data_IF_846055311470
#
_entry.id   IF_846055311470
#
_cell.length_a   1.000
_cell.length_b   1.000
_cell.length_c   1.000
_cell.angle_alpha   90.00
_cell.angle_beta   90.00
_cell.angle_gamma   90.00
#
_symmetry.space_group_name_H-M   'P 1'
#
loop_
_entity.id
_entity.type
_entity.pdbx_description
1 polymer ?
#
# COMPACT_ATOMS: atom_id res chain seq x y z
N UNK A 1 -20.87 13.95 18.77
CA UNK A 1 -21.22 13.85 17.54
C UNK A 1 -20.47 15.14 16.78
N UNK A 2 -19.30 15.39 16.74
CA UNK A 2 -18.49 16.53 16.06
C UNK A 2 -19.36 15.76 14.87
N UNK A 3 -20.28 16.78 13.75
CA UNK A 3 -20.39 16.72 12.67
C UNK A 3 -19.64 18.42 11.91
N UNK A 4 -18.42 17.41 11.75
CA UNK A 4 -17.60 18.85 10.66
C UNK A 4 -18.92 19.58 9.25
N UNK A 5 -18.71 20.65 8.89
CA UNK A 5 -19.28 21.11 7.20
C UNK A 5 -17.95 20.55 6.96
N UNK A 6 -18.69 19.05 6.30
CA UNK A 6 -17.84 18.48 4.86
C UNK A 6 -18.06 20.09 3.99
N UNK A 7 -16.57 20.52 3.67
CA UNK A 7 -16.91 21.30 2.79
C UNK A 7 -16.96 20.41 1.48
N UNK A 8 -18.63 20.77 1.17
CA UNK A 8 -18.70 19.92 -0.40
C UNK A 8 -18.07 21.21 -1.19
N UNK A 9 -17.16 20.86 -1.39
CA UNK A 9 -16.56 21.23 -3.08
C UNK A 9 -17.71 20.67 -3.66
N UNK A 10 -18.29 21.53 -4.27
CA UNK A 10 -19.21 20.94 -5.62
C UNK A 10 -18.52 19.93 -6.63
N UNK A 11 -18.97 18.46 -6.92
CA UNK A 11 -18.58 17.59 -7.68
C UNK A 11 -17.99 18.41 -8.98
N UNK A 12 -17.40 18.13 -9.92
CA UNK A 12 -17.51 18.50 -11.02
C UNK A 12 -18.44 17.51 -11.66
N UNK A 13 -19.42 18.47 -12.23
CA UNK A 13 -20.38 17.84 -13.01
C UNK A 13 -20.07 16.63 -13.87
N UNK A 14 -20.68 15.52 -14.24
CA UNK A 14 -20.54 14.34 -15.12
C UNK A 14 -20.18 14.77 -16.41
N UNK A 15 -20.93 15.72 -16.86
CA UNK A 15 -20.02 16.71 -18.00
C UNK A 15 -19.00 17.47 -17.88
N UNK A 16 -18.59 18.19 -16.92
CA UNK A 16 -17.46 18.24 -16.47
C UNK A 16 -16.19 17.39 -16.64
N UNK A 17 -16.39 16.33 -15.67
CA UNK A 17 -15.78 14.97 -15.94
C UNK A 17 -15.13 14.57 -17.02
N UNK A 18 -15.93 14.60 -17.68
CA UNK A 18 -16.03 14.21 -19.27
C UNK A 18 -15.70 14.88 -20.41
N UNK A 19 -15.70 16.28 -20.23
CA UNK A 19 -15.01 17.52 -20.58
C UNK A 19 -13.50 17.51 -20.48
N UNK A 20 -13.18 17.32 -19.29
CA UNK A 20 -11.79 16.64 -18.96
C UNK A 20 -11.37 15.64 -19.09
N UNK A 21 -11.54 14.41 -19.49
CA UNK A 21 -11.20 13.27 -19.84
C UNK A 21 -10.67 13.89 -21.29
N UNK A 22 -11.64 14.22 -22.16
CA UNK A 22 -11.60 13.94 -23.84
C UNK A 22 -10.53 15.18 -23.77
N UNK A 23 -10.42 16.24 -23.31
CA UNK A 23 -9.41 17.20 -23.12
C UNK A 23 -8.07 16.55 -22.67
N UNK A 24 -7.78 15.62 -21.61
CA UNK A 24 -6.54 15.45 -21.57
C UNK A 24 -6.21 14.34 -22.28
N UNK A 25 -7.12 13.55 -23.05
CA UNK A 25 -6.64 12.31 -23.89
C UNK A 25 -6.20 13.18 -25.06
N UNK A 26 -7.21 14.02 -25.44
CA UNK A 26 -6.55 14.78 -27.00
C UNK A 26 -5.33 15.37 -26.81
N UNK A 27 -4.69 15.95 -25.38
CA UNK A 27 -3.72 16.53 -25.24
C UNK A 27 -2.42 15.79 -25.29
N UNK A 28 -2.59 14.72 -24.54
CA UNK A 28 -1.50 13.31 -24.65
C UNK A 28 -1.73 12.80 -25.80
N UNK A 29 -2.51 12.48 -27.07
CA UNK A 29 -2.47 12.01 -28.41
C UNK A 29 -1.44 13.03 -28.92
N UNK A 30 -2.00 14.62 -28.72
CA UNK A 30 -0.74 15.46 -29.29
C UNK A 30 0.56 15.65 -28.92
N UNK A 31 0.73 15.72 -27.40
CA UNK A 31 1.83 15.70 -27.69
C UNK A 31 2.65 14.58 -27.71
N UNK A 32 2.14 12.69 -27.98
CA UNK A 32 2.85 11.90 -28.13
C UNK A 32 3.10 12.31 -29.75
N UNK A 33 2.50 12.70 -30.66
CA UNK A 33 2.76 13.20 -32.05
C UNK A 33 3.38 14.05 -32.09
N UNK A 34 3.82 14.98 -31.14
CA UNK A 34 4.44 16.19 -31.41
C UNK A 34 6.36 16.08 -31.27
N UNK A 35 6.36 15.33 -29.88
CA UNK A 35 7.24 14.41 -29.70
C UNK A 35 7.67 13.21 -30.54
N UNK A 36 7.03 13.06 -31.38
CA UNK A 36 7.23 11.83 -31.98
C UNK A 36 7.29 10.13 -30.86
N UNK A 37 6.59 10.29 -30.14
CA UNK A 37 6.62 9.07 -29.37
C UNK A 37 6.01 7.84 -29.66
N UNK A 38 4.73 8.17 -30.33
CA UNK A 38 3.91 7.54 -30.97
C UNK A 38 4.34 8.17 -32.64
N UNK A 39 4.87 7.07 -33.36
CA UNK A 39 5.14 6.97 -34.90
C UNK A 39 3.91 6.42 -35.34
N UNK A 40 3.34 5.40 -34.94
CA UNK A 40 2.32 4.71 -36.10
C UNK A 40 1.28 4.93 -35.21
N UNK A 41 -0.11 5.12 -35.93
CA UNK A 41 -1.27 5.05 -35.90
C UNK A 41 -1.48 4.23 -34.45
N UNK A 42 -1.35 3.30 -34.41
CA UNK A 42 -1.59 2.46 -33.27
C UNK A 42 -0.75 2.21 -32.11
N UNK A 43 0.04 2.82 -31.80
CA UNK A 43 0.80 3.57 -31.19
C UNK A 43 -0.18 4.70 -30.59
N UNK A 44 -0.32 5.64 -31.36
CA UNK A 44 -1.02 6.68 -30.92
C UNK A 44 -2.15 6.23 -30.03
N UNK A 45 -3.17 5.16 -30.62
CA UNK A 45 -4.40 4.40 -30.11
C UNK A 45 -4.23 3.89 -28.65
N UNK A 46 -2.89 3.48 -28.70
CA UNK A 46 -2.34 2.50 -27.23
C UNK A 46 -2.28 3.44 -25.98
N UNK A 47 -1.23 4.62 -26.37
CA UNK A 47 -1.54 5.98 -25.58
C UNK A 47 -2.61 6.34 -25.22
N UNK A 48 -3.64 7.31 -26.09
CA UNK A 48 -4.86 7.27 -26.15
C UNK A 48 -5.60 6.54 -24.94
N UNK A 49 -5.69 5.35 -25.24
CA UNK A 49 -6.03 4.46 -24.66
C UNK A 49 -6.21 4.33 -22.79
N UNK A 50 -5.23 4.32 -23.04
CA UNK A 50 -4.19 3.95 -22.11
C UNK A 50 -4.51 5.26 -20.70
N UNK A 51 -3.95 6.59 -21.66
CA UNK A 51 -4.73 7.71 -20.46
C UNK A 51 -5.73 7.98 -20.08
N UNK A 52 -6.53 7.74 -20.97
CA UNK A 52 -8.60 7.73 -20.90
C UNK A 52 -8.55 6.28 -19.75
N UNK A 53 -8.37 5.31 -19.68
CA UNK A 53 -8.38 4.07 -18.72
C UNK A 53 -7.82 4.86 -17.39
N UNK A 54 -6.99 5.52 -17.08
CA UNK A 54 -6.06 6.04 -16.03
C UNK A 54 -7.22 7.54 -15.84
N UNK A 55 -7.41 8.51 -16.70
CA UNK A 55 -8.06 9.07 -15.92
C UNK A 55 -9.95 8.56 -15.71
N UNK A 56 -10.28 7.69 -16.28
CA UNK A 56 -11.46 7.44 -16.37
C UNK A 56 -11.45 7.11 -14.93
N UNK A 57 -10.66 5.76 -14.53
CA UNK A 57 -10.21 5.11 -13.21
C UNK A 57 -10.61 6.06 -12.55
N UNK A 58 -9.75 7.84 -12.52
CA UNK A 58 -9.47 8.38 -11.19
C UNK A 58 -11.04 8.71 -11.23
N UNK A 59 -11.49 9.51 -12.49
CA UNK A 59 -12.85 10.66 -12.18
C UNK A 59 -13.73 9.51 -11.88
N UNK A 60 -13.82 8.17 -11.89
CA UNK A 60 -15.12 7.39 -11.94
C UNK A 60 -14.77 6.15 -11.01
N UNK A 61 -14.04 6.74 -10.03
CA UNK A 61 -13.97 5.01 -8.94
C UNK A 61 -14.35 3.83 -8.59
N UNK A 62 -15.67 4.45 -8.78
CA UNK A 62 -16.50 3.04 -8.82
C UNK A 62 -16.38 1.71 -10.02
N UNK A 63 -16.55 2.83 -11.25
CA UNK A 63 -16.28 1.72 -12.41
C UNK A 63 -14.68 1.34 -12.71
N UNK A 64 -13.95 1.56 -12.45
CA UNK A 64 -12.64 1.73 -12.52
C UNK A 64 -12.24 0.07 -12.89
N UNK A 65 -13.04 -1.28 -12.65
CA UNK A 65 -12.84 -2.48 -13.11
C UNK A 65 -13.07 -3.05 -14.63
N UNK A 66 -14.35 -2.32 -14.35
CA UNK A 66 -15.18 -1.49 -15.73
C UNK A 66 -14.12 -1.30 -17.30
N UNK A 67 -13.92 0.04 -16.56
CA UNK A 67 -13.55 0.88 -17.22
C UNK A 67 -11.87 -0.06 -17.87
N UNK A 68 -11.23 -0.51 -16.65
CA UNK A 68 -9.82 -1.34 -17.25
C UNK A 68 -10.46 -2.54 -18.45
N UNK A 69 -11.66 -3.27 -18.30
CA UNK A 69 -11.34 -4.16 -19.44
C UNK A 69 -11.89 -3.44 -20.33
N UNK A 70 -12.62 -2.21 -20.23
CA UNK A 70 -13.32 -1.72 -21.42
C UNK A 70 -12.10 -1.09 -22.55
N UNK A 71 -10.84 -0.84 -21.69
CA UNK A 71 -10.16 -0.44 -22.44
C UNK A 71 -8.71 -1.45 -23.18
N UNK A 72 -9.19 -2.31 -21.96
CA UNK A 72 -8.20 -3.81 -22.94
C UNK A 72 -8.75 -3.85 -24.18
N UNK A 73 -10.40 -4.20 -23.79
CA UNK A 73 -11.32 -4.64 -25.17
C UNK A 73 -11.03 -3.89 -26.37
N UNK A 74 -11.01 -2.24 -26.48
CA UNK A 74 -10.84 -1.76 -27.56
C UNK A 74 -8.81 -1.75 -27.81
N UNK A 75 -8.50 -2.22 -27.19
CA UNK A 75 -6.59 -2.56 -27.97
C UNK A 75 -6.76 -3.68 -28.43
N UNK A 76 -7.90 -4.74 -27.90
CA UNK A 76 -7.44 -5.88 -28.93
C UNK A 76 -9.06 -6.03 -30.04
N UNK A 77 -9.90 -4.89 -29.56
CA UNK A 77 -10.13 -4.54 -31.22
C UNK A 77 -10.00 -3.63 -32.11
N UNK A 78 -8.86 -2.79 -31.89
CA UNK A 78 -8.48 -2.40 -32.68
C UNK A 78 -6.94 -2.91 -32.96
N UNK A 79 -6.72 -4.11 -33.31
CA UNK A 79 -5.50 -4.93 -33.09
C UNK A 79 -4.04 -4.22 -32.95
N UNK A 80 -4.11 -3.69 -31.72
CA UNK A 80 -3.00 -2.65 -31.41
C UNK A 80 -2.29 -3.86 -30.59
N UNK A 81 -3.14 -5.08 -30.12
CA UNK A 81 -2.71 -5.78 -29.18
C UNK A 81 -3.35 -7.24 -29.46
N UNK A 82 -2.69 -8.46 -29.30
CA UNK A 82 -3.37 -9.37 -29.63
C UNK A 82 -3.62 -9.81 -27.91
N UNK A 83 -4.73 -10.97 -27.90
CA UNK A 83 -4.81 -11.64 -26.48
C UNK A 83 -3.73 -12.40 -26.40
N UNK A 84 -3.16 -12.78 -26.93
CA UNK A 84 -1.79 -13.80 -26.28
C UNK A 84 -0.69 -12.88 -25.52
N UNK A 85 -0.65 -12.01 -26.46
CA UNK A 85 0.26 -10.75 -25.71
C UNK A 85 -0.21 -10.17 -24.49
N UNK A 86 -1.39 -10.30 -24.72
CA UNK A 86 -2.20 -9.49 -23.33
C UNK A 86 -1.69 -10.09 -22.33
N UNK A 87 -2.32 -11.56 -22.57
CA UNK A 87 -2.05 -12.68 -21.23
C UNK A 87 -0.59 -12.61 -20.92
N UNK A 88 0.28 -12.73 -21.83
CA UNK A 88 1.61 -12.62 -21.51
C UNK A 88 2.31 -11.26 -20.85
N UNK A 89 1.27 -10.15 -21.04
CA UNK A 89 1.77 -8.83 -20.35
C UNK A 89 1.08 -9.16 -18.74
N UNK A 90 0.06 -9.76 -18.01
CA UNK A 90 -0.59 -9.83 -17.41
C UNK A 90 0.63 -10.20 -15.92
N UNK A 91 1.71 -10.71 -16.19
CA UNK A 91 2.52 -11.14 -15.46
C UNK A 91 1.50 -12.04 -14.25
N UNK A 92 1.12 -13.00 -14.65
CA UNK A 92 0.30 -13.77 -14.05
C UNK A 92 0.86 -14.40 -12.63
N UNK A 93 2.04 -14.32 -12.51
CA UNK A 93 2.96 -14.47 -11.09
C UNK A 93 2.91 -13.67 -10.16
N UNK A 94 2.74 -12.34 -10.22
CA UNK A 94 2.39 -11.10 -9.45
C UNK A 94 0.90 -11.02 -8.72
N UNK A 95 0.21 -11.60 -9.44
CA UNK A 95 -1.40 -11.38 -9.60
C UNK A 95 -1.30 -12.82 -8.50
N UNK A 96 -0.68 -13.96 -8.70
CA UNK A 96 -0.80 -15.18 -7.89
C UNK A 96 0.05 -14.76 -6.07
N UNK A 97 0.79 -14.17 -6.03
CA UNK A 97 1.61 -13.76 -5.25
C UNK A 97 1.06 -12.60 -4.03
N UNK A 98 0.20 -11.59 -4.93
CA UNK A 98 -1.04 -10.82 -4.19
C UNK A 98 -1.71 -11.61 -3.50
N UNK A 99 -2.55 -12.27 -4.32
CA UNK A 99 -3.91 -13.25 -3.76
C UNK A 99 -2.99 -13.93 -2.90
N UNK A 100 -1.89 -14.55 -2.90
CA UNK A 100 -1.21 -15.37 -1.90
C UNK A 100 -0.93 -14.56 -0.11
N UNK A 101 -0.41 -13.22 -0.89
CA UNK A 101 0.08 -12.20 0.25
C UNK A 101 -1.61 -11.99 1.20
N UNK A 102 -2.43 -11.74 0.42
CA UNK A 102 -3.87 -11.35 1.16
C UNK A 102 -4.21 -12.43 1.90
N UNK A 103 -3.93 -13.66 1.60
CA UNK A 103 -4.27 -14.71 2.88
C UNK A 103 -3.87 -14.93 3.41
N UNK A 104 -2.51 -14.76 3.83
CA UNK A 104 -1.53 -14.34 4.79
C UNK A 104 -1.87 -13.78 5.79
N UNK A 105 -2.22 -12.21 5.49
CA UNK A 105 -2.42 -10.88 5.81
C UNK A 105 -4.09 -11.55 6.61
N UNK A 106 -4.96 -11.92 6.01
CA UNK A 106 -6.08 -12.82 6.26
C UNK A 106 -5.23 -13.64 7.69
N UNK A 107 -5.20 -14.65 7.69
CA UNK A 107 -4.43 -15.27 8.34
C UNK A 107 -3.51 -14.62 9.69
N UNK A 108 -3.02 -13.71 9.74
CA UNK A 108 -2.66 -12.98 10.84
C UNK A 108 -3.30 -12.37 11.36
N UNK A 109 -4.26 -11.59 10.57
CA UNK A 109 -5.62 -10.94 11.44
C UNK A 109 -6.43 -11.92 12.41
N UNK A 110 -6.96 -12.67 11.57
CA UNK A 110 -7.83 -13.88 12.42
C UNK A 110 -6.93 -14.21 13.31
N UNK A 111 -5.76 -14.58 13.60
CA UNK A 111 -4.98 -14.94 14.85
C UNK A 111 -4.14 -13.89 15.76
N UNK A 112 -5.10 -12.56 15.42
CA UNK A 112 -4.96 -11.73 16.54
C UNK A 112 -3.70 -11.45 16.48
N UNK A 113 -2.76 -10.87 15.59
CA UNK A 113 -1.27 -10.69 15.95
C UNK A 113 -1.32 -8.91 15.73
N UNK A 114 -2.26 -8.82 14.95
CA UNK A 114 -2.64 -7.19 14.30
C UNK A 114 -3.26 -6.34 15.62
N UNK A 115 -4.01 -7.41 16.30
CA UNK A 115 -4.59 -6.35 17.29
C UNK A 115 -3.89 -6.53 18.78
N UNK A 116 -2.59 -7.50 19.10
CA UNK A 116 -2.27 -7.51 20.24
C UNK A 116 -1.60 -6.59 19.90
N UNK A 117 -0.44 -6.15 18.04
CA UNK A 117 0.28 -5.00 18.19
C UNK A 117 -0.16 -3.55 18.63
N UNK A 118 -1.65 -4.03 18.46
CA UNK A 118 -2.32 -2.25 18.58
C UNK A 118 -2.30 -2.57 20.58
N UNK A 119 -2.62 -3.09 20.99
CA UNK A 119 -2.75 -3.40 22.38
C UNK A 119 -1.95 -2.91 23.03
N UNK A 120 -0.38 -3.39 22.56
CA UNK A 120 1.17 -3.11 23.00
C UNK A 120 1.49 -1.73 23.61
N UNK A 121 1.02 -0.61 22.02
CA UNK A 121 1.11 0.38 22.28
C UNK A 121 0.22 0.88 23.10
N UNK A 122 -1.12 0.52 23.14
CA UNK A 122 -2.44 1.32 23.77
C UNK A 122 -1.62 1.53 25.19
N UNK A 123 -1.65 0.50 25.50
CA UNK A 123 -1.30 0.24 26.96
C UNK A 123 -0.30 0.31 27.46
N UNK A 124 0.52 1.44 26.92
CA UNK A 124 2.02 1.83 27.55
C UNK A 124 1.87 2.86 28.18
N UNK A 125 1.94 3.01 29.90
CA UNK A 125 1.70 4.23 30.62
C UNK A 125 1.93 5.54 30.40
N UNK A 126 3.53 5.27 30.34
CA UNK A 126 3.83 7.10 29.82
C UNK A 126 3.68 7.55 28.11
N UNK A 127 2.73 7.11 27.33
CA UNK A 127 2.49 7.45 26.29
C UNK A 127 1.99 9.30 26.01
N UNK A 128 2.64 10.09 25.15
CA UNK A 128 2.99 11.49 24.74
C UNK A 128 2.55 11.39 23.46
N UNK A 129 1.38 12.65 23.13
CA UNK A 129 1.26 12.83 21.74
C UNK A 129 2.12 12.55 20.73
N UNK A 130 3.71 13.13 21.03
CA UNK A 130 4.94 12.83 20.13
C UNK A 130 5.25 11.55 20.00
N UNK A 131 5.46 10.57 21.36
CA UNK A 131 5.42 9.18 21.21
C UNK A 131 4.79 8.46 20.74
N UNK A 132 3.41 8.60 20.61
CA UNK A 132 2.56 7.74 19.81
C UNK A 132 2.68 8.00 18.58
N UNK A 133 2.79 9.20 18.25
CA UNK A 133 3.01 9.54 16.61
C UNK A 133 4.19 8.82 15.97
N UNK A 134 5.61 8.89 16.50
CA UNK A 134 6.77 8.44 16.17
C UNK A 134 6.59 6.70 16.33
N UNK A 135 5.89 6.20 17.36
CA UNK A 135 5.67 4.59 17.09
C UNK A 135 4.80 4.68 15.94
N UNK A 136 3.75 5.37 15.87
CA UNK A 136 2.63 5.09 14.43
C UNK A 136 3.18 5.39 13.16
N UNK A 137 4.14 6.39 13.18
CA UNK A 137 5.15 6.34 12.09
C UNK A 137 6.16 5.36 11.63
N UNK A 138 6.51 4.46 12.88
CA UNK A 138 7.73 2.99 12.71
C UNK A 138 6.64 1.69 12.22
N UNK A 139 5.74 1.99 13.04
CA UNK A 139 5.05 0.69 13.13
C UNK A 139 4.09 0.45 11.64
N UNK A 140 3.42 2.30 11.11
CA UNK A 140 3.23 2.01 9.74
C UNK A 140 4.34 1.64 8.67
N UNK A 141 5.70 1.78 8.85
CA UNK A 141 6.52 1.80 7.43
C UNK A 141 7.22 0.43 7.51
N UNK A 142 7.03 -0.01 9.30
CA UNK A 142 7.39 -1.87 9.44
C UNK A 142 6.44 -2.80 8.58
N UNK A 143 5.24 -2.68 9.24
CA UNK A 143 3.91 -3.45 8.86
C UNK A 143 3.70 -3.37 7.44
N UNK A 144 3.89 -1.93 6.35
CA UNK A 144 3.63 -1.92 5.49
C UNK A 144 5.16 -2.46 4.35
N UNK A 145 6.15 -2.35 5.01
CA UNK A 145 7.31 -3.12 4.37
C UNK A 145 6.98 -5.08 4.13
N UNK A 146 6.78 -5.32 5.17
CA UNK A 146 6.58 -7.15 5.40
C UNK A 146 5.32 -7.21 5.41
N UNK A 147 4.32 -6.55 5.12
CA UNK A 147 2.86 -7.12 5.00
C UNK A 147 2.14 -6.77 3.83
N UNK A 148 2.49 -5.58 3.60
CA UNK A 148 1.71 -5.18 2.27
C UNK A 148 1.48 -3.91 2.52
N UNK A 149 0.95 -2.65 1.85
CA UNK A 149 0.73 -1.68 1.97
C UNK A 149 -0.63 -1.24 2.80
N UNK A 150 -1.86 -2.01 1.47
CA UNK A 150 -3.06 -2.21 1.67
C UNK A 150 -3.72 -2.72 3.13
N UNK A 151 -3.22 -3.73 3.99
CA UNK A 151 -3.45 -4.83 4.47
C UNK A 151 -2.73 -3.74 6.11
N UNK A 152 -1.68 -3.11 5.96
CA UNK A 152 -1.29 -2.22 6.74
C UNK A 152 -1.72 -1.16 7.04
N UNK A 153 -2.47 -0.20 6.26
CA UNK A 153 -3.09 0.83 6.26
C UNK A 153 -4.47 0.71 7.39
N UNK A 154 -5.01 -0.04 6.49
CA UNK A 154 -6.67 -1.14 7.31
C UNK A 154 -5.91 -1.25 8.77
N UNK A 155 -4.79 -1.98 9.12
CA UNK A 155 -4.66 -1.93 10.76
C UNK A 155 -4.23 -0.74 11.80
N UNK A 156 -3.32 0.00 10.66
CA UNK A 156 -2.75 1.03 11.33
C UNK A 156 -3.77 2.55 11.90
N UNK A 157 -5.12 2.30 10.84
CA UNK A 157 -6.07 3.53 10.82
C UNK A 157 -7.02 2.72 11.94
N UNK A 158 -7.04 1.61 12.09
CA UNK A 158 -8.18 0.56 13.42
C UNK A 158 -7.33 1.43 14.58
N UNK A 159 -6.05 1.43 14.72
CA UNK A 159 -5.36 2.47 15.99
C UNK A 159 -5.52 3.61 16.18
N UNK A 160 -5.61 4.30 14.96
CA UNK A 160 -5.41 5.71 14.89
C UNK A 160 -6.93 6.14 15.53
N UNK A 161 -7.92 5.56 14.86
CA UNK A 161 -9.41 5.43 14.69
C UNK A 161 -9.19 5.57 16.49
N UNK A 162 -9.73 4.40 16.87
CA UNK A 162 -9.64 3.48 18.42
C UNK A 162 -8.89 4.95 19.14
N UNK A 163 -7.78 5.63 18.93
CA UNK A 163 -6.61 6.51 19.90
C UNK A 163 -7.90 7.77 19.88
N UNK A 164 -7.97 8.20 18.94
CA UNK A 164 -9.13 9.97 18.56
C UNK A 164 -9.77 9.25 19.43
N UNK A 165 -10.82 8.34 18.76
CA UNK A 165 -12.59 8.32 19.12
C UNK A 165 -12.51 8.49 20.85
N UNK A 166 -10.76 7.91 21.58
CA UNK A 166 -10.69 7.81 22.79
C UNK A 166 -10.51 8.99 23.39
N UNK A 167 -10.01 9.62 22.69
CA UNK A 167 -10.01 10.89 23.35
C UNK A 167 -10.19 12.01 22.63
N UNK A 168 -11.43 12.03 22.15
CA UNK A 168 -12.30 12.95 21.39
C UNK A 168 -11.75 14.29 20.58
N UNK A 169 -10.26 13.82 19.76
CA UNK A 169 -10.00 14.56 18.90
C UNK A 169 -9.96 13.76 17.63
N UNK A 170 -9.57 15.11 16.50
CA UNK A 170 -9.79 14.47 15.19
C UNK A 170 -8.65 14.12 14.20
N UNK A 171 -8.99 12.46 13.31
CA UNK A 171 -8.23 12.03 13.71
C UNK A 171 -7.13 12.21 12.20
N UNK A 172 -7.80 13.42 11.20
CA UNK A 172 -6.94 13.22 10.01
C UNK A 172 -5.99 13.44 9.72
N UNK A 173 -5.21 14.60 10.72
CA UNK A 173 -3.56 14.57 10.83
C UNK A 173 -3.30 13.28 10.99
N UNK A 174 -3.35 12.05 11.70
CA UNK A 174 -3.07 11.03 11.89
C UNK A 174 -2.87 10.26 11.05
N UNK A 175 -3.93 10.47 10.32
CA UNK A 175 -4.52 9.44 9.13
C UNK A 175 -3.44 9.66 8.14
N UNK A 176 -3.45 11.01 7.91
CA UNK A 176 -2.12 11.27 6.60
C UNK A 176 -0.81 10.95 6.96
N UNK A 177 -0.68 11.16 8.22
CA UNK A 177 1.12 10.66 8.68
C UNK A 177 0.88 9.24 8.48
N UNK A 178 -0.16 8.30 8.97
CA UNK A 178 -0.07 7.06 8.82
C UNK A 178 0.06 6.41 7.27
N UNK A 179 -0.93 7.23 6.61
CA UNK A 179 -0.97 7.14 4.77
C UNK A 179 0.29 7.23 4.13
N UNK A 180 1.42 8.43 4.61
CA UNK A 180 2.55 8.64 3.97
C UNK A 180 3.46 7.58 4.40
N UNK A 181 3.76 7.08 5.85
CA UNK A 181 4.80 6.49 6.35
C UNK A 181 4.42 4.96 6.00
N UNK A 182 3.46 4.71 5.63
CA UNK A 182 2.66 3.05 5.22
C UNK A 182 3.43 3.19 3.46
N UNK A 183 3.04 4.59 2.67
CA UNK A 183 3.55 4.48 1.38
C UNK A 183 5.06 4.71 1.09
N UNK A 184 5.48 5.08 2.00
CA UNK A 184 7.25 4.74 2.22
C UNK A 184 7.71 3.79 2.78
N UNK A 185 7.01 3.15 3.48
CA UNK A 185 7.58 1.78 3.99
C UNK A 185 7.78 0.54 3.14
N UNK A 186 6.90 0.76 2.57
CA UNK A 186 6.11 -0.38 1.53
C UNK A 186 7.21 -0.56 0.24
N UNK A 187 7.86 0.64 0.26
CA UNK A 187 9.00 0.72 -0.99
C UNK A 187 10.30 0.18 -0.69
N UNK A 188 10.55 -0.27 0.92
CA UNK A 188 11.87 -0.45 1.42
C UNK A 188 12.15 -2.15 1.18
N UNK A 189 10.80 -3.14 0.68
CA UNK A 189 11.16 -4.73 0.31
C UNK A 189 9.76 -5.27 -1.12
N UNK A 190 10.78 -5.40 -1.62
CA UNK A 190 9.89 -6.93 -2.50
C UNK A 190 8.55 -6.84 -2.27
N UNK A 191 8.00 -7.24 -1.15
CA UNK A 191 7.17 -7.91 -0.59
C UNK A 191 6.02 -6.62 -0.25
N UNK A 192 6.36 -5.26 -0.08
CA UNK A 192 5.77 -4.13 0.68
C UNK A 192 4.99 -3.86 -0.55
N UNK A 193 4.63 -3.43 -1.60
CA UNK A 193 3.85 -3.27 -2.68
C UNK A 193 3.77 -4.09 -3.92
N UNK A 194 3.16 -3.59 -4.90
CA UNK A 194 2.96 -4.75 -6.04
C UNK A 194 4.14 -4.48 -7.16
N UNK A 195 4.65 -3.29 -6.94
CA UNK A 195 5.21 -2.47 -8.06
C UNK A 195 6.82 -2.62 -7.48
N UNK A 196 7.31 -3.04 -6.12
CA UNK A 196 8.48 -3.60 -5.71
C UNK A 196 8.39 -4.71 -6.59
N UNK A 197 7.53 -5.77 -6.31
CA UNK A 197 7.62 -7.06 -7.26
C UNK A 197 7.47 -7.47 -8.48
N UNK A 198 7.35 -6.76 -9.13
CA UNK A 198 6.91 -6.30 -10.68
C UNK A 198 8.50 -5.89 -10.66
N UNK A 199 9.58 -5.06 -10.28
CA UNK A 199 10.43 -4.28 -10.65
C UNK A 199 11.56 -5.05 -9.97
N UNK A 200 11.45 -5.99 -8.71
CA UNK A 200 12.17 -7.36 -8.53
C UNK A 200 12.30 -8.35 -9.59
N UNK A 201 10.82 -8.91 -9.60
CA UNK A 201 10.93 -10.01 -10.71
C UNK A 201 11.58 -9.79 -12.18
N UNK A 202 11.24 -7.92 -12.97
CA UNK A 202 11.57 -7.74 -13.73
C UNK A 202 13.44 -7.50 -14.28
N UNK A 203 13.94 -6.69 -12.94
CA UNK A 203 15.08 -6.75 -12.73
C UNK A 203 16.10 -7.72 -12.71
N UNK A 204 15.83 -9.11 -12.44
CA UNK A 204 16.00 -10.20 -11.44
C UNK A 204 16.70 -10.07 -10.48
N UNK A 205 16.36 -9.32 -9.87
CA UNK A 205 17.06 -8.93 -8.07
C UNK A 205 16.19 -10.18 -7.17
N UNK A 206 17.19 -10.24 -6.61
CA UNK A 206 16.97 -11.31 -5.15
C UNK A 206 16.06 -10.76 -4.00
N UNK A 207 15.68 -11.19 -3.28
CA UNK A 207 14.84 -10.17 -1.96
C UNK A 207 15.99 -9.62 -1.27
N UNK A 208 17.29 -10.12 -1.08
CA UNK A 208 18.60 -9.42 0.00
C UNK A 208 19.03 -8.31 -1.17
N UNK A 209 18.81 -8.76 -2.64
CA UNK A 209 19.93 -7.26 -3.52
C UNK A 209 18.90 -6.13 -3.27
N UNK A 210 17.56 -6.50 -3.69
CA UNK A 210 16.16 -5.64 -3.35
C UNK A 210 16.41 -4.87 -2.16
N UNK A 211 16.20 -5.15 -1.18
CA UNK A 211 16.41 -4.73 -0.11
C UNK A 211 17.50 -4.10 0.20
N UNK A 212 18.85 -4.60 0.34
CA UNK A 212 20.41 -3.72 0.04
C UNK A 212 20.09 -2.15 -0.50
N UNK A 213 19.75 -2.92 -1.75
CA UNK A 213 19.59 -1.55 -2.57
C UNK A 213 18.45 -0.31 -2.06
N UNK A 214 17.20 -1.11 -1.73
CA UNK A 214 15.89 -0.11 -1.80
C UNK A 214 16.05 0.33 -0.11
N UNK A 215 16.31 -0.24 0.64
CA UNK A 215 16.00 0.08 1.92
C UNK A 215 16.49 1.02 2.56
N UNK A 216 18.44 1.38 2.21
CA UNK A 216 18.43 2.54 2.76
C UNK A 216 18.26 4.25 2.26
N UNK A 217 17.92 4.06 0.98
CA UNK A 217 16.78 5.24 0.36
C UNK A 217 15.86 5.64 0.98
N UNK A 218 14.92 4.12 0.98
CA UNK A 218 13.55 3.91 1.67
C UNK A 218 13.72 4.83 3.01
N UNK A 219 14.70 4.46 3.44
CA UNK A 219 15.15 5.28 5.38
C UNK A 219 15.32 6.55 5.36
N UNK A 220 16.39 6.92 4.23
CA UNK A 220 16.43 8.50 4.72
C UNK A 220 14.99 9.40 4.35
N UNK A 221 13.98 8.80 2.94
CA UNK A 221 13.12 9.56 2.45
C UNK A 221 12.27 9.18 3.68
N UNK A 222 11.87 8.25 4.44
CA UNK A 222 11.51 7.82 5.96
C UNK A 222 11.52 9.14 6.92
N UNK A 223 13.04 9.33 6.96
CA UNK A 223 13.58 9.99 8.58
C UNK A 223 12.77 11.60 7.88
N UNK A 224 13.20 12.07 6.63
CA UNK A 224 13.09 13.22 6.03
C UNK A 224 11.50 13.58 6.43
N UNK A 225 10.47 12.57 5.77
CA UNK A 225 8.68 12.58 5.89
C UNK A 225 8.74 12.35 6.62
N UNK A 226 8.88 11.86 7.82
CA UNK A 226 8.43 11.70 9.21
C UNK A 226 9.00 13.74 9.80
N UNK A 227 10.51 14.00 9.87
CA UNK A 227 10.94 15.46 10.07
C UNK A 227 9.80 16.19 9.49
N UNK A 228 9.33 16.19 8.69
CA UNK A 228 8.60 17.54 7.79
C UNK A 228 6.90 16.86 8.32
N UNK A 229 6.69 15.48 8.43
CA UNK A 229 5.40 15.49 9.35
C UNK A 229 5.03 16.09 10.56
N UNK A 230 5.97 15.33 11.16
CA UNK A 230 6.19 15.99 12.63
C UNK A 230 6.36 17.34 12.86
N UNK A 231 6.49 18.19 12.01
CA UNK A 231 6.83 19.85 12.05
C UNK A 231 5.66 20.45 12.05
N UNK A 232 5.23 19.88 10.31
CA UNK A 232 4.02 20.25 10.37
C UNK A 232 2.54 19.80 10.78
N UNK A 233 2.33 18.64 11.53
CA UNK A 233 1.46 18.61 12.41
C UNK A 233 1.58 18.60 13.44
N UNK A 234 2.27 19.29 14.26
CA UNK A 234 2.91 20.25 15.60
C UNK A 234 1.90 20.18 16.66
N UNK A 235 0.82 21.26 16.19
CA UNK A 235 -0.10 21.67 16.82
C UNK A 235 -1.37 20.22 17.45
N UNK A 236 -1.15 19.43 16.27
CA UNK A 236 -2.47 18.34 16.17
C UNK A 236 -1.61 17.29 17.21
N UNK A 237 -0.57 17.22 17.49
CA UNK A 237 0.33 16.05 18.61
C UNK A 237 0.79 17.20 19.77
N UNK A 238 0.36 17.94 19.69
CA UNK A 238 0.61 18.81 21.24
C UNK A 238 -0.64 19.05 21.66
N UNK A 239 -2.38 18.72 21.00
CA UNK A 239 -3.14 18.45 21.31
C UNK A 239 -3.51 17.31 21.82
N UNK A 240 -2.80 15.89 21.36
CA UNK A 240 -2.77 14.54 21.63
C UNK A 240 -2.32 14.86 22.76
N UNK A 241 -1.37 15.25 23.48
CA UNK A 241 -0.55 15.27 24.60
C UNK A 241 -1.26 15.59 25.28
N UNK A 242 -1.69 17.06 25.42
CA UNK A 242 -2.50 17.22 26.34
C UNK A 242 -3.40 16.69 26.92
N UNK A 243 -4.08 15.86 25.84
CA UNK A 243 -5.70 14.94 25.72
C UNK A 243 -5.40 13.61 26.62
N UNK A 244 -4.50 12.86 26.17
CA UNK A 244 -3.91 11.64 27.12
C UNK A 244 -2.64 12.11 28.66
N UNK A 245 -2.94 13.19 28.79
CA UNK A 245 -2.50 13.60 29.93
C UNK A 245 -3.79 13.96 30.74
N UNK A 246 -4.72 14.53 30.17
CA UNK A 246 -5.77 14.52 30.27
C UNK A 246 -6.93 13.50 31.06
N UNK A 247 -6.28 12.14 30.21
CA UNK A 247 -7.02 11.37 30.25
C UNK A 247 -6.30 10.03 31.35
N UNK A 248 -4.84 10.18 31.48
CA UNK A 248 -4.66 9.26 32.35
C UNK A 248 -4.60 9.86 33.81
N UNK A 249 -4.83 11.37 34.19
CA UNK A 249 -5.52 11.93 35.28
C UNK A 249 -6.55 11.08 35.78
N UNK A 250 -7.32 10.72 34.91
CA UNK A 250 -9.00 10.34 35.06
C UNK A 250 -8.59 8.60 35.48
N UNK A 251 -7.61 8.48 35.10
CA UNK A 251 -7.29 6.44 35.55
C UNK A 251 -7.94 5.76 34.34
N UNK A 252 -8.06 6.34 33.43
CA UNK A 252 -8.50 5.85 32.49
C UNK A 252 -7.88 5.08 31.38
N UNK A 253 -8.05 3.71 31.09
CA UNK A 253 -7.28 3.14 29.81
C UNK A 253 -7.58 4.02 28.33
N UNK A 254 -6.62 3.85 27.64
CA UNK A 254 -6.97 3.94 26.14
C UNK A 254 -7.91 2.54 25.57
N UNK A 255 -8.07 1.56 26.26
CA UNK A 255 -8.23 0.51 25.57
C UNK A 255 -8.96 -0.78 26.27
N UNK A 256 -9.47 -1.40 26.05
CA UNK A 256 -9.39 -2.72 26.79
C UNK A 256 -8.30 -3.94 26.83
N UNK A 257 -7.75 -4.59 27.72
CA UNK A 257 -6.83 -5.33 27.74
C UNK A 257 -7.88 -6.75 26.89
N UNK A 258 -7.52 -7.32 26.14
CA UNK A 258 -7.98 -8.26 25.54
C UNK A 258 -6.22 -9.23 26.01
N UNK A 259 -6.87 -10.50 26.48
CA UNK A 259 -5.54 -11.40 26.48
C UNK A 259 -5.63 -12.26 24.72
N UNK A 260 -4.76 -11.78 23.74
CA UNK A 260 -4.94 -12.48 22.52
C UNK A 260 -3.93 -13.68 22.59
N UNK A 261 -4.08 -14.36 22.08
CA UNK A 261 -2.58 -15.75 21.58
C UNK A 261 -1.98 -14.99 20.77
N UNK A 262 -1.10 -14.07 20.68
CA UNK A 262 -0.14 -13.69 19.42
C UNK A 262 0.86 -14.59 18.88
N UNK A 263 1.66 -15.62 20.09
CA UNK A 263 2.35 -16.34 19.67
C UNK A 263 2.43 -17.42 18.20
N UNK A 264 0.72 -17.71 17.79
CA UNK A 264 1.11 -18.46 16.48
C UNK A 264 0.92 -17.15 15.14
N UNK A 265 0.11 -15.96 15.71
CA UNK A 265 0.34 -14.81 13.94
C UNK A 265 2.19 -14.69 14.26
N UNK A 266 2.95 -14.38 15.13
CA UNK A 266 3.93 -14.00 15.09
C UNK A 266 4.52 -15.19 14.44
N UNK A 267 4.87 -16.68 14.84
CA UNK A 267 5.38 -17.57 13.86
C UNK A 267 4.96 -17.72 12.95
N UNK A 268 4.11 -17.57 12.34
CA UNK A 268 3.74 -17.17 10.85
C UNK A 268 3.67 -16.60 9.97
N UNK A 269 4.28 -14.67 10.52
CA UNK A 269 4.89 -13.92 9.78
C UNK A 269 6.07 -14.15 9.94
N UNK A 270 7.23 -14.58 10.92
CA UNK A 270 8.42 -14.89 10.85
C UNK A 270 8.71 -15.91 9.51
N UNK A 271 8.05 -17.09 9.82
CA UNK A 271 8.05 -18.08 8.82
C UNK A 271 7.90 -17.38 7.66
N UNK A 272 6.86 -16.87 7.01
CA UNK A 272 6.59 -16.26 5.75
C UNK A 272 7.62 -15.10 5.30
N UNK A 273 8.22 -14.46 6.13
CA UNK A 273 9.86 -13.60 6.26
C UNK A 273 10.79 -14.23 5.39
N UNK A 274 10.88 -15.42 6.46
CA UNK A 274 12.12 -16.54 6.06
C UNK A 274 12.24 -17.17 4.94
N UNK A 275 10.82 -17.72 4.63
CA UNK A 275 10.78 -18.41 3.28
C UNK A 275 10.74 -17.09 2.20
N UNK A 276 10.60 -15.84 2.48
CA UNK A 276 10.66 -14.72 1.11
C UNK A 276 12.14 -14.26 1.46
N UNK A 277 13.16 -14.40 2.63
CA UNK A 277 14.25 -13.89 2.44
C UNK A 277 14.94 -15.01 2.08
N UNK A 278 15.05 -16.19 1.92
CA UNK A 278 15.66 -17.47 1.33
C UNK A 278 15.04 -18.28 0.32
N UNK A 279 14.20 -17.62 -0.55
CA UNK A 279 12.87 -18.03 -1.38
C UNK A 279 14.24 -18.55 -2.49
N UNK A 280 15.30 -18.03 -3.00
CA UNK A 280 16.41 -18.03 -3.69
C UNK A 280 17.26 -19.64 -3.58
N UNK A 281 17.37 -19.55 -2.41
CA UNK A 281 18.18 -20.30 -1.69
C UNK A 281 17.51 -21.80 -1.48
N UNK A 282 15.98 -21.53 -1.86
CA UNK A 282 15.19 -23.11 -1.51
C UNK A 282 14.84 -23.17 -2.62
N UNK A 283 15.00 -22.45 -3.54
CA UNK A 283 14.37 -22.91 -5.16
C UNK A 283 15.69 -23.90 -5.90
N UNK A 284 17.04 -22.86 -5.10
CA UNK A 284 18.37 -23.62 -5.80
C UNK A 284 18.44 -25.33 -4.79
N UNK A 285 18.13 -25.32 -4.10
CA UNK A 285 18.07 -26.65 -2.89
C UNK A 285 16.82 -27.90 -2.96
N UNK A 286 15.94 -27.06 -4.18
CA UNK A 286 14.54 -28.10 -4.60
C UNK A 286 14.95 -28.19 -5.80
N UNK A 287 15.90 -28.11 -6.81
CA UNK A 287 16.20 -28.32 -8.55
C UNK A 287 15.29 -27.58 -8.70
N UNK A 288 14.46 -26.51 -8.50
CA UNK A 288 13.63 -25.50 -9.34
C UNK A 288 14.26 -24.61 -9.91
N UNK A 289 15.44 -24.73 -10.02
CA UNK A 289 16.35 -23.34 -10.37
C UNK A 289 16.28 -23.91 -12.70
N UNK A 290 16.22 -23.79 -13.29
CA UNK A 290 16.45 -24.60 -14.39
C UNK A 290 15.11 -23.79 -16.00
N UNK A 291 14.15 -23.39 -15.38
CA UNK A 291 13.03 -23.00 -16.45
C UNK A 291 12.18 -21.88 -16.31
N UNK A 292 12.69 -20.49 -16.53
CA UNK A 292 11.45 -19.54 -16.67
C UNK A 292 10.42 -19.24 -15.50
N UNK A 293 11.14 -20.23 -14.78
CA UNK A 293 9.96 -20.21 -12.84
C UNK A 293 10.73 -19.47 -12.28
N UNK A 294 10.67 -18.50 -12.32
CA UNK A 294 11.46 -17.15 -11.39
C UNK A 294 10.06 -16.91 -9.86
N UNK A 295 10.55 -17.05 -9.01
CA UNK A 295 10.21 -17.38 -7.89
C UNK A 295 8.77 -18.13 -7.99
N UNK A 296 8.71 -19.17 -7.84
CA UNK A 296 7.61 -20.22 -7.90
C UNK A 296 7.50 -20.70 -6.20
N UNK A 297 8.32 -20.56 -5.48
CA UNK A 297 8.72 -20.42 -3.76
C UNK A 297 7.83 -19.53 -3.36
N UNK A 298 7.99 -18.59 -3.67
CA UNK A 298 7.62 -16.81 -3.15
C UNK A 298 5.80 -16.49 -3.59
N UNK A 299 5.53 -17.66 -4.46
CA UNK A 299 4.01 -17.62 -4.80
C UNK A 299 3.63 -18.44 -4.20
N UNK A 300 4.06 -19.83 -4.04
CA UNK A 300 3.23 -20.95 -3.30
C UNK A 300 3.37 -20.98 -1.87
N UNK A 301 4.75 -20.40 -1.23
CA UNK A 301 4.34 -19.77 -0.08
C UNK A 301 3.26 -19.32 0.80
N UNK A 302 2.95 -18.36 0.26
CA UNK A 302 1.93 -17.61 0.63
C UNK A 302 0.58 -18.61 0.54
N UNK A 303 0.29 -19.41 -0.35
CA UNK A 303 -0.78 -20.38 0.08
C UNK A 303 -0.49 -21.72 0.75
N UNK A 304 0.63 -22.02 1.13
CA UNK A 304 1.03 -23.22 1.88
C UNK A 304 0.32 -22.76 3.87
N UNK A 305 0.98 -21.75 4.06
CA UNK A 305 0.47 -21.12 5.00
C UNK A 305 -1.05 -20.74 6.00
#
# INVERSE_FOLDING_TARGET
>A
MYTEPIVETKPLDTLGRLCLLAGITAFAGWVTKYFGIATTPLSQVAVCTFVAVICTALLFWSYRVAVAFLGASLLIGTHTMTLQSLLRSTELEIILFLIGMMIVVGALKDLGLLTWIIQCIINRERMTGLTFTVVLCMLSAFLSAFIGEVSSIVVVLALVFQVCDTLKIRATPFVLIAVFCTNIGSAATMLGNPVGVFIGHKAGFTFGQFLIGAAPITAIAFAVTVAVLLFWYRKSIANMTQKMEEHRKLHRGLGPMIRIPHRRGLSVLIITFLIAAFHHQIETALGLIGADNINAVLIITPLII
#
